data_IF_890750722492
#
_entry.id   IF_890750722492
#
_cell.length_a   1.000
_cell.length_b   1.000
_cell.length_c   1.000
_cell.angle_alpha   90.00
_cell.angle_beta   90.00
_cell.angle_gamma   90.00
#
_symmetry.space_group_name_H-M   'P 1'
#
loop_
_entity.id
_entity.type
_entity.pdbx_description
1 polymer ?
#
# COMPACT_ATOMS: atom_id res chain seq x y z
N UNK A 1 21.33 1.20 0.93
CA UNK A 1 23.05 0.88 1.48
C UNK A 1 23.03 -0.61 0.92
N UNK A 2 23.99 -1.15 0.60
CA UNK A 2 24.51 -2.50 -0.10
C UNK A 2 25.59 -2.89 0.99
N UNK A 3 25.45 -3.43 1.62
CA UNK A 3 26.85 -4.16 2.68
C UNK A 3 26.88 -5.74 2.00
N UNK A 4 28.09 -6.04 1.34
CA UNK A 4 28.46 -7.71 1.12
C UNK A 4 28.92 -8.35 2.54
N UNK A 5 28.43 -8.69 3.09
CA UNK A 5 28.62 -9.70 4.44
C UNK A 5 28.99 -10.83 4.06
N UNK A 6 30.15 -10.98 5.04
CA UNK A 6 31.20 -12.58 4.65
C UNK A 6 30.57 -13.64 4.42
N UNK A 7 30.43 -14.31 3.54
CA UNK A 7 30.13 -16.04 3.90
C UNK A 7 28.87 -16.22 2.70
N UNK A 8 28.74 -15.27 1.63
CA UNK A 8 28.20 -15.54 0.73
C UNK A 8 26.32 -14.61 1.11
N UNK A 9 26.41 -13.93 2.05
CA UNK A 9 25.09 -12.93 2.48
C UNK A 9 25.20 -11.71 1.53
N UNK A 10 24.71 -11.39 0.51
CA UNK A 10 23.99 -10.19 0.19
C UNK A 10 22.92 -9.22 0.44
N UNK A 11 23.09 -8.17 1.31
CA UNK A 11 21.85 -7.57 1.75
C UNK A 11 21.73 -5.82 1.32
N UNK A 12 20.58 -5.69 0.57
CA UNK A 12 20.64 -4.27 0.00
C UNK A 12 18.81 -3.25 0.98
N UNK A 13 19.16 -2.52 1.72
CA UNK A 13 18.06 -2.06 1.86
C UNK A 13 17.75 -0.57 1.61
N UNK A 14 16.80 -0.26 1.00
CA UNK A 14 16.10 0.93 0.91
C UNK A 14 15.14 1.69 2.15
N UNK A 15 15.12 2.74 2.55
CA UNK A 15 14.22 3.58 2.75
C UNK A 15 13.98 4.70 1.99
N UNK A 16 12.51 4.78 1.76
CA UNK A 16 11.95 6.32 1.45
C UNK A 16 10.89 7.02 2.75
N UNK A 17 11.22 8.27 2.80
CA UNK A 17 10.57 8.98 3.64
C UNK A 17 9.78 9.79 2.38
N UNK A 18 8.05 10.34 2.28
CA UNK A 18 7.52 11.19 1.17
C UNK A 18 6.65 12.00 2.44
N UNK A 19 6.84 13.19 1.95
CA UNK A 19 5.59 14.10 2.13
C UNK A 19 5.57 15.26 0.98
N UNK A 20 4.60 14.73 0.26
CA UNK A 20 3.99 15.37 -0.92
C UNK A 20 2.83 15.77 -0.79
N UNK A 21 2.23 17.51 -1.37
CA UNK A 21 1.06 17.63 -1.23
C UNK A 21 0.32 18.10 -2.83
N UNK A 22 -0.55 17.98 -2.85
CA UNK A 22 -1.66 18.46 -4.54
C UNK A 22 -2.22 19.26 -4.23
N UNK A 23 -2.33 20.22 -5.37
CA UNK A 23 -3.69 20.72 -5.17
C UNK A 23 -4.95 20.39 -5.63
N UNK A 24 -4.99 18.85 -6.12
CA UNK A 24 -5.83 17.75 -7.29
C UNK A 24 -5.36 16.62 -6.70
N UNK A 25 -6.68 16.01 -5.63
CA UNK A 25 -6.73 14.86 -5.00
C UNK A 25 -6.94 13.49 -6.37
N UNK A 26 -6.24 13.63 -7.29
CA UNK A 26 -6.87 12.52 -8.18
C UNK A 26 -5.55 11.13 -8.28
N UNK A 27 -5.95 10.19 -8.31
CA UNK A 27 -5.34 8.49 -8.50
C UNK A 27 -5.27 8.58 -9.66
N UNK A 28 -4.47 7.24 -9.73
CA UNK A 28 -3.84 6.47 -11.52
C UNK A 28 -4.69 6.47 -12.27
N UNK A 29 -6.96 6.37 -11.80
CA UNK A 29 -7.43 6.19 -12.90
C UNK A 29 -8.17 6.88 -13.40
N UNK A 30 -7.87 8.23 -13.79
CA UNK A 30 -8.63 9.24 -14.61
C UNK A 30 -7.15 10.27 -15.19
N UNK A 31 -7.10 10.36 -16.30
CA UNK A 31 -6.53 11.08 -17.51
C UNK A 31 -6.00 12.50 -17.01
N UNK A 32 -4.69 12.85 -17.04
CA UNK A 32 -4.55 14.18 -16.24
C UNK A 32 -4.93 15.49 -16.53
N UNK A 33 -4.70 15.56 -17.70
CA UNK A 33 -5.13 16.38 -19.09
C UNK A 33 -6.54 16.55 -19.67
N UNK A 34 -7.50 16.38 -18.85
CA UNK A 34 -8.87 16.47 -19.23
C UNK A 34 -9.27 17.44 -18.29
N UNK A 35 -8.96 17.39 -16.72
CA UNK A 35 -9.16 17.96 -15.54
C UNK A 35 -9.26 19.73 -15.58
N UNK A 36 -10.20 20.24 -15.89
CA UNK A 36 -10.07 21.97 -15.16
C UNK A 36 -9.92 21.60 -13.84
N UNK A 37 -9.00 22.32 -13.70
CA UNK A 37 -8.72 22.79 -12.08
C UNK A 37 -9.49 23.11 -11.39
N UNK A 38 -10.83 22.29 -11.31
CA UNK A 38 -12.26 23.00 -10.14
C UNK A 38 -11.26 23.30 -8.39
N UNK A 39 -10.83 24.45 -8.12
CA UNK A 39 -10.57 25.00 -6.97
C UNK A 39 -11.73 25.10 -6.23
N UNK A 40 -11.82 24.68 -5.19
CA UNK A 40 -12.85 24.48 -4.12
C UNK A 40 -13.55 26.18 -4.45
N UNK A 41 -12.55 27.19 -4.41
CA UNK A 41 -13.13 28.45 -4.38
C UNK A 41 -12.04 29.25 -4.88
N UNK A 42 -11.61 30.11 -6.06
CA UNK A 42 -10.98 31.06 -6.17
C UNK A 42 -10.26 31.96 -5.42
N UNK A 43 -11.35 32.25 -4.36
CA UNK A 43 -10.95 33.42 -3.72
C UNK A 43 -9.96 32.99 -3.04
N UNK A 44 -9.56 31.70 -2.39
CA UNK A 44 -8.51 30.85 -1.97
C UNK A 44 -8.11 29.58 -2.34
N UNK A 45 -6.81 29.55 -3.25
CA UNK A 45 -6.43 28.09 -3.50
C UNK A 45 -5.60 27.46 -2.74
N UNK A 46 -5.56 27.91 -1.31
CA UNK A 46 -5.24 27.07 -0.37
C UNK A 46 -6.20 26.12 -0.01
N UNK A 47 -7.42 25.82 0.49
CA UNK A 47 -8.16 25.04 0.49
C UNK A 47 -8.05 24.05 -0.03
N UNK A 48 -7.92 23.76 -1.38
CA UNK A 48 -7.04 22.31 -2.45
C UNK A 48 -5.78 21.88 -1.96
N UNK A 49 -4.86 22.82 -1.52
CA UNK A 49 -3.56 22.17 -0.55
C UNK A 49 -3.64 21.23 0.27
N UNK A 50 -4.23 19.38 -0.52
CA UNK A 50 -3.60 18.54 0.53
C UNK A 50 -2.91 17.11 0.31
N UNK A 51 -2.83 16.50 0.99
CA UNK A 51 -1.89 15.00 0.89
C UNK A 51 -2.03 14.76 -0.92
N UNK A 52 -0.85 14.32 -1.34
CA UNK A 52 -0.77 13.45 -2.66
C UNK A 52 -1.00 12.11 -2.76
N UNK A 53 -2.24 11.77 -3.37
CA UNK A 53 -2.45 10.47 -2.94
C UNK A 53 -0.92 9.41 -3.41
N UNK A 54 0.13 10.19 -3.88
CA UNK A 54 1.26 9.16 -3.92
C UNK A 54 1.90 9.21 -2.55
N UNK A 55 1.80 10.33 -1.64
CA UNK A 55 2.46 9.94 -0.24
C UNK A 55 2.40 8.89 0.27
N UNK A 56 3.30 7.83 0.04
CA UNK A 56 3.41 6.99 1.01
C UNK A 56 4.26 7.01 2.00
N UNK A 57 4.27 7.72 3.17
CA UNK A 57 4.95 8.37 4.02
C UNK A 57 6.43 7.40 4.36
N UNK A 58 5.97 6.38 4.30
CA UNK A 58 7.49 5.73 4.76
C UNK A 58 7.16 4.46 3.72
N UNK A 59 8.35 4.04 2.90
CA UNK A 59 8.44 2.88 2.30
C UNK A 59 9.68 2.45 2.67
N UNK A 60 10.17 0.80 3.08
CA UNK A 60 11.17 0.06 3.16
C UNK A 60 10.86 -1.04 2.53
N UNK A 61 12.44 -1.50 1.42
CA UNK A 61 12.65 -2.22 0.60
C UNK A 61 13.79 -3.14 1.39
N UNK A 62 13.44 -4.38 1.01
CA UNK A 62 14.56 -4.86 1.60
C UNK A 62 15.22 -6.35 0.48
N UNK A 63 16.39 -6.19 -0.05
CA UNK A 63 16.64 -7.30 -0.97
C UNK A 63 17.74 -7.82 -0.56
N UNK A 64 17.72 -9.56 -0.57
CA UNK A 64 18.51 -10.09 0.56
C UNK A 64 18.88 -11.62 -0.31
N UNK A 65 19.87 -12.13 -0.55
CA UNK A 65 20.20 -13.11 -1.10
C UNK A 65 21.41 -13.80 -0.11
N UNK A 66 21.22 -15.06 -0.02
CA UNK A 66 21.89 -16.19 0.93
C UNK A 66 22.68 -17.42 0.41
N UNK A 67 23.69 -17.30 -0.09
CA UNK A 67 24.32 -18.84 -0.50
C UNK A 67 24.57 -19.82 1.08
N UNK A 68 23.70 -20.58 1.23
CA UNK A 68 23.61 -21.48 2.21
C UNK A 68 25.28 -22.02 2.71
N UNK A 69 25.81 -22.37 3.51
CA UNK A 69 26.83 -22.54 4.15
C UNK A 69 27.23 -24.11 4.05
N UNK A 70 26.39 -24.57 3.43
CA UNK A 70 26.86 -26.07 3.62
C UNK A 70 27.08 -26.85 2.10
N UNK A 71 27.59 -28.11 1.95
CA UNK A 71 28.05 -28.80 0.94
C UNK A 71 29.53 -29.00 0.74
N UNK A 72 30.23 -29.39 -0.36
CA UNK A 72 31.79 -29.72 -0.32
C UNK A 72 32.34 -28.08 -0.19
N UNK A 73 33.02 -27.91 0.46
CA UNK A 73 34.15 -26.91 0.29
C UNK A 73 33.18 -25.71 0.84
N UNK A 74 32.36 -25.57 1.72
CA UNK A 74 31.86 -25.15 2.35
C UNK A 74 31.60 -24.97 4.09
N UNK A 75 31.50 -24.03 5.02
CA UNK A 75 31.70 -23.84 6.06
C UNK A 75 31.35 -24.74 7.23
N UNK A 76 30.02 -25.92 6.41
CA UNK A 76 29.56 -26.34 7.47
C UNK A 76 29.88 -28.19 6.29
N UNK A 77 30.07 -28.84 7.30
CA UNK A 77 30.56 -29.93 6.40
C UNK A 77 29.30 -31.08 6.78
N UNK A 78 28.77 -31.69 6.46
CA UNK A 78 27.48 -32.48 6.72
C UNK A 78 28.20 -34.02 6.94
N UNK A 79 29.61 -34.55 7.26
CA UNK A 79 29.93 -35.77 6.95
C UNK A 79 29.28 -36.84 6.01
N UNK A 80 28.24 -36.94 5.22
CA UNK A 80 28.34 -37.67 4.16
C UNK A 80 28.07 -37.06 2.43
N UNK A 81 28.57 -37.53 1.59
CA UNK A 81 29.02 -37.13 0.39
C UNK A 81 27.31 -36.94 0.12
N UNK A 82 26.49 -37.57 0.17
CA UNK A 82 25.12 -38.23 -0.51
C UNK A 82 24.53 -36.89 0.31
N UNK A 83 24.89 -36.62 1.33
CA UNK A 83 24.06 -35.09 2.08
C UNK A 83 24.80 -34.31 1.85
N UNK A 84 25.86 -34.02 1.58
CA UNK A 84 26.63 -33.09 0.88
C UNK A 84 25.85 -32.51 -0.30
N UNK A 85 25.88 -33.48 -1.35
CA UNK A 85 24.89 -32.67 -2.70
C UNK A 85 23.56 -32.46 -2.44
N UNK A 86 22.41 -32.85 -1.39
CA UNK A 86 21.35 -32.55 -1.48
C UNK A 86 21.46 -31.05 -0.74
N UNK A 87 22.75 -31.34 0.31
CA UNK A 87 22.33 -29.77 0.98
C UNK A 87 23.21 -28.75 0.54
N UNK A 88 24.19 -28.47 -0.39
CA UNK A 88 24.81 -27.71 -0.95
C UNK A 88 24.66 -26.94 -1.92
N UNK A 89 25.01 -26.00 -2.70
CA UNK A 89 24.48 -24.92 -3.77
C UNK A 89 23.09 -25.01 -3.84
N UNK A 90 22.73 -24.09 -2.15
CA UNK A 90 21.06 -23.45 -2.48
C UNK A 90 21.99 -22.20 -2.34
N UNK A 91 21.37 -21.27 -2.80
CA UNK A 91 21.05 -19.65 -2.58
C UNK A 91 19.57 -19.49 -2.43
N UNK A 92 19.24 -18.67 -1.66
CA UNK A 92 17.56 -18.15 -1.16
C UNK A 92 18.13 -16.58 -1.34
N UNK A 93 16.49 -16.42 -2.18
CA UNK A 93 16.76 -15.05 -2.43
C UNK A 93 14.94 -14.33 -1.14
N UNK A 94 15.35 -13.35 -1.02
CA UNK A 94 14.27 -12.54 -0.52
C UNK A 94 14.26 -11.16 -0.90
N UNK A 95 12.92 -10.62 -0.57
CA UNK A 95 12.23 -9.58 -0.99
C UNK A 95 11.34 -9.11 -0.21
N UNK A 96 11.62 -8.17 0.68
CA UNK A 96 10.53 -7.65 1.97
C UNK A 96 10.66 -6.24 1.47
N UNK A 97 8.95 -5.71 1.16
CA UNK A 97 8.12 -4.36 1.01
C UNK A 97 7.23 -4.22 2.17
N UNK A 98 7.83 -3.18 2.89
CA UNK A 98 7.15 -2.59 4.68
C UNK A 98 6.73 -0.76 3.51
N UNK A 99 5.06 -0.69 3.64
CA UNK A 99 5.24 0.47 3.75
C UNK A 99 3.82 1.20 3.89
N UNK A 100 3.85 2.47 4.34
CA UNK A 100 2.60 2.84 4.76
C UNK A 100 1.28 2.50 3.70
N UNK A 101 0.27 3.17 4.29
CA UNK A 101 -1.08 2.71 3.15
C UNK A 101 -1.22 4.36 2.99
N UNK A 102 -1.65 3.96 1.77
CA UNK A 102 -2.00 5.41 0.93
C UNK A 102 -3.34 6.44 1.91
N UNK A 103 -2.79 7.35 1.45
CA UNK A 103 -3.78 8.72 2.18
C UNK A 103 -5.62 8.21 1.06
N UNK A 104 -6.00 8.68 1.54
CA UNK A 104 -7.72 8.88 0.93
C UNK A 104 -8.57 10.21 1.94
N UNK A 105 -9.30 10.52 1.21
CA UNK A 105 -9.99 12.08 0.95
C UNK A 105 -11.92 10.90 2.22
N UNK A 106 -11.78 11.05 3.35
CA UNK A 106 -13.30 11.07 4.02
C UNK A 106 -14.28 11.67 2.95
N UNK A 107 -15.04 11.45 2.52
CA UNK A 107 -16.06 11.98 1.99
C UNK A 107 -17.67 12.16 2.59
N UNK A 108 -18.46 13.30 2.45
CA UNK A 108 -19.53 13.34 3.39
C UNK A 108 -20.68 12.72 2.24
N UNK A 109 -20.44 12.64 0.91
CA UNK A 109 -20.88 12.61 -0.09
C UNK A 109 -22.52 13.18 -0.32
N UNK A 110 -22.30 14.77 -0.56
CA UNK A 110 -22.83 15.74 -0.79
C UNK A 110 -21.94 17.10 -1.40
N UNK A 111 -22.44 18.00 -1.98
CA UNK A 111 -21.97 18.88 -2.82
C UNK A 111 -22.73 19.77 -2.46
N UNK A 112 -22.66 20.10 -1.66
CA UNK A 112 -23.35 21.13 -0.74
C UNK A 112 -22.57 23.01 -0.87
N UNK A 113 -21.44 23.30 -1.45
CA UNK A 113 -20.81 24.08 -2.34
C UNK A 113 -20.13 23.85 -3.43
N UNK A 114 -20.07 25.05 -4.42
CA UNK A 114 -19.30 24.93 -5.95
C UNK A 114 -19.28 23.85 -6.73
N UNK A 115 -20.39 22.89 -6.59
CA UNK A 115 -20.31 21.80 -7.60
C UNK A 115 -20.11 22.18 -9.18
N UNK A 116 -19.55 21.22 -9.67
CA UNK A 116 -19.58 21.42 -10.81
C UNK A 116 -19.74 20.07 -11.73
N UNK A 117 -21.11 19.92 -12.40
CA UNK A 117 -21.39 18.61 -13.04
C UNK A 117 -20.32 18.57 -13.94
N UNK A 118 -19.37 17.34 -13.61
CA UNK A 118 -18.55 16.81 -14.75
C UNK A 118 -18.94 15.54 -15.64
N UNK A 119 -19.67 15.99 -15.94
CA UNK A 119 -20.19 14.73 -17.37
C UNK A 119 -19.35 13.16 -17.83
N UNK A 120 -18.11 14.00 -17.13
CA UNK A 120 -17.22 12.42 -17.57
C UNK A 120 -16.88 11.62 -16.35
N UNK A 121 -17.79 11.38 -15.26
CA UNK A 121 -17.65 10.56 -14.50
C UNK A 121 -16.05 10.75 -13.69
N UNK A 122 -15.45 12.03 -13.37
CA UNK A 122 -14.75 12.24 -12.64
C UNK A 122 -15.31 12.05 -11.15
N UNK A 123 -14.25 11.29 -10.00
CA UNK A 123 -14.87 10.95 -8.88
C UNK A 123 -15.61 12.13 -7.84
N UNK A 124 -15.83 12.24 -7.32
CA UNK A 124 -16.43 13.46 -6.87
C UNK A 124 -15.52 14.40 -5.53
N UNK A 125 -14.59 15.04 -7.19
CA UNK A 125 -13.61 16.10 -6.29
C UNK A 125 -14.05 17.65 -6.09
N UNK A 126 -15.82 17.74 -6.14
CA UNK A 126 -16.50 18.73 -5.28
C UNK A 126 -17.42 18.16 -3.83
N UNK A 127 -17.35 17.26 -3.68
CA UNK A 127 -17.32 16.88 -2.34
C UNK A 127 -17.00 18.28 -1.20
N UNK A 128 -18.35 18.41 -0.38
CA UNK A 128 -18.45 19.66 0.79
C UNK A 128 -17.12 19.00 1.87
N UNK A 129 -16.84 17.46 1.83
CA UNK A 129 -16.56 17.49 3.19
C UNK A 129 -17.18 16.89 4.03
N UNK A 130 -16.95 16.84 5.64
CA UNK A 130 -17.71 16.32 6.81
C UNK A 130 -17.25 17.25 7.60
N UNK A 131 -18.54 17.04 8.98
CA UNK A 131 -18.87 17.74 10.29
C UNK A 131 -18.39 16.78 11.21
N UNK A 132 -17.47 17.15 11.88
CA UNK A 132 -17.10 16.39 13.07
C UNK A 132 -17.35 16.70 14.29
N UNK A 133 -18.34 15.60 14.94
CA UNK A 133 -18.92 15.60 16.19
C UNK A 133 -18.54 15.37 17.40
N UNK A 134 -17.73 15.47 18.15
CA UNK A 134 -17.21 15.60 19.35
C UNK A 134 -15.78 13.74 19.08
N UNK A 135 -15.42 14.15 17.99
CA UNK A 135 -14.43 13.14 17.67
C UNK A 135 -13.21 13.99 16.74
N UNK A 136 -11.52 13.66 17.03
CA UNK A 136 -10.81 14.45 16.31
C UNK A 136 -10.36 13.59 15.36
N UNK A 137 -9.65 14.28 14.35
CA UNK A 137 -9.10 13.65 12.69
C UNK A 137 -8.18 12.09 13.60
N UNK A 138 -7.39 12.73 14.88
CA UNK A 138 -6.39 11.27 15.35
C UNK A 138 -7.11 10.22 15.71
N UNK A 139 -8.00 10.24 16.42
CA UNK A 139 -9.11 9.93 17.08
C UNK A 139 -9.88 8.64 15.74
N UNK A 140 -9.99 9.46 14.52
CA UNK A 140 -10.62 8.99 12.93
C UNK A 140 -9.92 8.01 12.55
N UNK A 141 -8.62 8.34 12.82
CA UNK A 141 -6.90 7.81 12.05
C UNK A 141 -6.81 6.55 12.97
N UNK A 142 -6.83 6.05 14.23
CA UNK A 142 -7.02 5.24 14.93
C UNK A 142 -8.16 4.40 14.69
N UNK A 143 -9.07 5.01 14.52
CA UNK A 143 -10.44 3.77 13.55
C UNK A 143 -10.07 3.68 11.83
N UNK A 144 -8.88 3.70 11.94
CA UNK A 144 -9.21 3.17 10.05
C UNK A 144 -8.52 1.47 10.20
N UNK A 145 -8.79 0.79 9.81
CA UNK A 145 -8.45 -0.91 9.96
C UNK A 145 -9.14 -1.42 8.43
N UNK A 146 -9.44 -3.00 8.66
CA UNK A 146 -10.05 -3.28 7.71
C UNK A 146 -11.25 -4.49 8.39
N UNK A 147 -12.31 -4.24 8.17
CA UNK A 147 -13.61 -4.50 8.45
C UNK A 147 -14.36 -5.36 7.85
N UNK A 148 -15.39 -6.08 7.96
CA UNK A 148 -16.31 -6.65 7.27
C UNK A 148 -16.98 -5.27 6.77
N UNK A 149 -17.25 -5.25 5.34
CA UNK A 149 -18.35 -4.29 4.97
C UNK A 149 -20.06 -4.96 5.17
N UNK A 150 -20.80 -4.06 4.75
CA UNK A 150 -22.07 -4.01 4.73
C UNK A 150 -22.88 -5.24 4.30
N UNK A 151 -22.19 -5.43 2.81
CA UNK A 151 -22.80 -6.46 1.88
C UNK A 151 -21.93 -6.93 0.75
N UNK A 152 -22.13 -7.59 0.03
CA UNK A 152 -21.18 -8.49 -1.19
C UNK A 152 -20.83 -7.78 -2.30
N UNK A 153 -20.97 -6.43 -2.49
CA UNK A 153 -21.00 -5.42 -3.26
C UNK A 153 -19.83 -4.36 -2.58
N UNK A 154 -19.80 -4.29 -0.99
CA UNK A 154 -18.80 -3.65 -0.39
C UNK A 154 -18.30 -4.58 0.71
N UNK A 155 -17.43 -5.94 0.19
CA UNK A 155 -17.36 -6.83 1.41
C UNK A 155 -16.49 -6.13 2.32
N UNK A 156 -15.73 -5.30 2.30
CA UNK A 156 -15.15 -4.43 3.39
C UNK A 156 -14.51 -3.16 3.24
N UNK A 157 -14.35 -2.28 4.49
CA UNK A 157 -14.58 -1.14 4.53
C UNK A 157 -13.46 -0.93 5.29
N UNK A 158 -12.97 0.18 5.73
CA UNK A 158 -11.71 1.20 6.11
C UNK A 158 -11.90 1.70 7.36
N UNK A 159 -12.86 2.10 7.07
CA UNK A 159 -13.49 2.64 8.51
C UNK A 159 -14.01 2.01 9.66
N UNK A 160 -14.18 2.03 10.73
CA UNK A 160 -14.53 1.60 11.78
C UNK A 160 -15.95 1.37 11.87
N UNK A 161 -17.14 0.54 11.47
CA UNK A 161 -18.81 0.87 11.21
C UNK A 161 -19.59 1.28 12.49
N UNK A 162 -18.87 1.26 13.61
CA UNK A 162 -18.99 1.65 15.01
C UNK A 162 -19.25 3.49 14.94
N UNK A 163 -18.41 4.30 14.00
CA UNK A 163 -19.05 5.41 13.58
C UNK A 163 -20.11 5.89 12.96
N UNK A 164 -20.72 5.12 12.51
CA UNK A 164 -21.68 5.21 11.88
C UNK A 164 -23.21 4.59 12.49
N UNK A 165 -22.87 3.47 13.09
CA UNK A 165 -24.15 2.94 13.46
C UNK A 165 -24.46 3.76 15.08
N UNK A 166 -23.55 4.57 15.78
CA UNK A 166 -24.28 5.02 17.27
C UNK A 166 -25.08 6.33 17.14
N UNK A 167 -25.69 6.72 17.76
CA UNK A 167 -26.45 7.97 18.23
C UNK A 167 -25.76 9.11 17.90
N UNK A 168 -24.66 9.15 18.53
CA UNK A 168 -23.86 10.32 18.58
C UNK A 168 -23.39 10.87 17.37
N UNK A 169 -23.42 10.11 16.26
CA UNK A 169 -22.87 10.34 14.90
C UNK A 169 -21.81 10.97 14.56
N UNK A 170 -20.58 10.84 15.31
CA UNK A 170 -19.34 11.28 15.13
C UNK A 170 -18.80 12.11 13.50
N UNK A 171 -19.28 11.70 13.35
CA UNK A 171 -18.99 12.18 11.57
C UNK A 171 -20.85 12.52 10.82
N UNK A 172 -20.69 13.78 10.32
CA UNK A 172 -21.94 14.56 9.33
C UNK A 172 -21.86 14.70 8.18
N UNK A 173 -22.57 14.56 7.62
CA UNK A 173 -22.45 14.99 6.06
C UNK A 173 -23.15 16.49 5.96
N UNK A 174 -21.97 17.75 5.47
CA UNK A 174 -22.46 18.87 4.51
C UNK A 174 -24.04 19.27 4.04
N UNK A 175 -24.76 19.36 4.78
CA UNK A 175 -26.66 19.21 3.69
C UNK A 175 -26.85 20.71 3.29
N UNK A 176 -26.27 21.45 4.04
CA UNK A 176 -26.24 23.05 3.97
C UNK A 176 -26.22 23.72 2.76
N UNK A 177 -26.69 24.03 1.36
CA UNK A 177 -26.24 24.96 0.45
C UNK A 177 -25.49 25.86 0.76
N UNK A 178 -24.22 25.98 -0.03
CA UNK A 178 -23.19 27.50 0.43
C UNK A 178 -22.68 27.03 1.89
N UNK A 179 -22.39 25.64 2.45
CA UNK A 179 -21.44 25.23 3.27
C UNK A 179 -20.51 24.81 3.02
N UNK A 180 -18.99 24.63 3.21
CA UNK A 180 -18.17 24.00 2.99
C UNK A 180 -18.14 22.81 4.50
N UNK A 181 -17.77 22.11 4.68
CA UNK A 181 -17.38 20.96 5.66
C UNK A 181 -15.22 21.42 6.05
N UNK A 182 -15.61 20.19 6.63
CA UNK A 182 -13.81 19.86 6.95
C UNK A 182 -13.40 18.80 6.03
N UNK A 183 -11.98 19.16 4.92
CA UNK A 183 -11.35 18.00 4.28
C UNK A 183 -10.53 17.33 5.07
N UNK A 184 -10.87 16.25 5.13
CA UNK A 184 -9.92 15.07 6.38
C UNK A 184 -9.83 14.44 5.63
N UNK A 185 -8.23 13.92 5.18
CA UNK A 185 -7.28 12.94 4.81
C UNK A 185 -6.91 11.88 6.00
N UNK A 186 -7.09 10.77 5.77
CA UNK A 186 -7.20 9.48 6.64
C UNK A 186 -5.45 8.42 5.61
N UNK A 187 -4.85 7.86 6.61
CA UNK A 187 -3.90 6.70 5.89
C UNK A 187 -4.90 5.61 5.69
N UNK A 188 -4.66 4.74 5.50
CA UNK A 188 -5.13 3.53 4.83
C UNK A 188 -4.31 2.53 5.31
N UNK A 189 -4.82 1.49 5.57
CA UNK A 189 -3.97 0.19 5.50
C UNK A 189 -2.54 0.38 5.14
N UNK A 190 -1.59 -0.49 6.30
CA UNK A 190 -0.46 -0.56 5.43
C UNK A 190 -0.09 -1.92 4.56
N UNK A 191 1.11 -1.94 3.32
CA UNK A 191 1.07 -3.10 2.96
C UNK A 191 2.71 -3.30 3.39
N UNK A 192 2.55 -4.80 3.70
CA UNK A 192 3.74 -5.38 4.05
C UNK A 192 3.47 -7.15 2.99
N UNK A 193 4.56 -6.82 1.92
CA UNK A 193 5.30 -8.54 1.33
C UNK A 193 5.91 -9.06 1.43
N UNK A 194 5.76 -10.26 1.02
CA UNK A 194 7.43 -10.92 1.03
C UNK A 194 7.58 -11.80 0.10
N UNK A 195 8.29 -11.61 -0.95
CA UNK A 195 8.55 -12.06 -1.84
C UNK A 195 9.76 -13.52 -2.10
N UNK A 196 9.55 -14.86 -2.12
CA UNK A 196 11.46 -15.83 -1.68
C UNK A 196 11.38 -16.64 -2.91
N UNK A 197 12.59 -16.58 -2.84
CA UNK A 197 13.23 -17.50 -3.92
C UNK A 197 14.12 -18.00 -3.74
N UNK A 198 14.29 -19.50 -4.53
CA UNK A 198 15.42 -20.55 -4.17
C UNK A 198 15.66 -20.78 -5.63
N UNK A 199 17.17 -20.67 -5.63
CA UNK A 199 18.10 -21.52 -6.61
C UNK A 199 18.65 -22.52 -6.00
N UNK A 200 19.00 -24.04 -6.81
CA UNK A 200 19.88 -24.80 -6.58
C UNK A 200 21.12 -25.20 -7.97
N UNK A 201 22.32 -25.19 -7.62
CA UNK A 201 22.92 -25.15 -8.57
C UNK A 201 23.56 -26.85 -8.19
N UNK A 202 23.42 -27.46 -9.51
CA UNK A 202 24.01 -29.03 -8.96
C UNK A 202 24.69 -29.04 -10.12
N UNK A 203 26.14 -29.38 -9.98
CA UNK A 203 27.05 -29.58 -11.36
C UNK A 203 26.92 -31.10 -11.19
N UNK A 204 26.43 -30.94 -12.60
CA UNK A 204 26.74 -32.77 -12.87
C UNK A 204 27.97 -33.13 -13.15
N UNK A 205 28.70 -32.10 -14.42
CA UNK A 205 30.13 -32.54 -15.04
C UNK A 205 30.63 -31.34 -14.66
N UNK A 206 32.76 -31.58 -15.00
CA UNK A 206 33.44 -30.37 -15.12
C UNK A 206 32.57 -29.36 -15.76
N UNK A 207 32.18 -29.29 -17.01
CA UNK A 207 31.35 -28.15 -18.11
C UNK A 207 29.59 -27.86 -18.30
N UNK A 208 29.75 -29.01 -17.18
CA UNK A 208 27.91 -28.91 -17.15
C UNK A 208 27.41 -28.69 -15.96
N UNK A 209 26.53 -27.61 -15.66
CA UNK A 209 25.63 -27.37 -14.53
C UNK A 209 23.98 -27.25 -14.63
N UNK A 210 23.38 -27.52 -13.70
CA UNK A 210 22.13 -27.58 -13.55
C UNK A 210 21.77 -26.12 -12.93
N UNK A 211 20.51 -25.59 -13.01
CA UNK A 211 19.87 -24.51 -11.78
C UNK A 211 18.90 -25.06 -11.93
N UNK A 212 18.30 -25.28 -10.70
CA UNK A 212 17.24 -25.29 -10.77
C UNK A 212 16.65 -23.86 -10.04
N UNK A 213 15.66 -23.55 -10.24
CA UNK A 213 15.05 -22.39 -9.92
C UNK A 213 13.33 -22.83 -9.46
N UNK A 214 13.21 -21.90 -8.19
CA UNK A 214 11.81 -21.59 -8.13
C UNK A 214 11.23 -20.08 -7.26
N UNK A 215 10.10 -19.38 -7.06
CA UNK A 215 9.75 -18.36 -6.56
C UNK A 215 8.24 -18.46 -5.84
N UNK A 216 8.28 -17.69 -5.01
CA UNK A 216 6.95 -17.69 -3.89
C UNK A 216 6.97 -16.08 -3.98
N UNK A 217 5.88 -16.10 -4.94
CA UNK A 217 5.38 -14.17 -4.69
C UNK A 217 4.06 -14.53 -3.58
N UNK A 218 4.77 -13.56 -2.75
CA UNK A 218 3.66 -13.41 -1.49
C UNK A 218 3.43 -14.75 -0.86
N UNK A 219 4.98 -14.52 -0.33
CA UNK A 219 5.41 -16.10 -0.62
C UNK A 219 4.38 -16.65 1.61
N UNK A 220 3.59 -16.18 2.16
CA UNK A 220 3.41 -16.26 3.70
C UNK A 220 1.67 -15.75 2.77
N UNK A 221 1.42 -15.88 1.72
CA UNK A 221 -0.23 -15.60 1.49
C UNK A 221 -0.85 -14.69 2.05
N UNK A 222 -0.27 -13.35 2.73
CA UNK A 222 -0.80 -12.36 3.59
C UNK A 222 -1.83 -11.69 2.49
N UNK A 223 -2.92 -11.46 3.01
CA UNK A 223 -3.59 -9.80 1.70
C UNK A 223 -3.19 -8.61 1.94
N UNK A 224 -3.13 -7.93 0.96
CA UNK A 224 -2.63 -6.69 1.11
C UNK A 224 -3.95 -6.03 0.49
N UNK A 225 -4.56 -5.04 1.32
CA UNK A 225 -5.33 -4.12 1.06
C UNK A 225 -4.82 -2.77 0.75
N UNK A 226 -5.60 -2.47 -0.50
CA UNK A 226 -5.32 -1.01 -0.55
C UNK A 226 -6.75 -0.05 -0.85
N UNK A 227 -6.80 0.88 -0.69
CA UNK A 227 -7.71 2.02 -1.09
C UNK A 227 -7.53 2.57 -2.63
N UNK A 228 -8.18 2.41 -3.82
CA UNK A 228 -8.07 2.68 -5.20
C UNK A 228 -8.74 3.70 -4.96
N UNK A 229 -8.35 5.17 -5.52
CA UNK A 229 -9.23 6.61 -5.48
C UNK A 229 -10.74 6.82 -5.24
N UNK A 230 -11.18 6.44 -3.99
CA UNK A 230 -12.44 6.70 -2.79
C UNK A 230 -13.62 5.86 -3.63
N UNK A 231 -13.46 5.43 -4.79
CA UNK A 231 -14.77 4.36 -5.06
C UNK A 231 -14.30 2.65 -5.52
N UNK A 232 -12.82 2.38 -5.22
CA UNK A 232 -12.13 0.70 -5.47
C UNK A 232 -11.79 0.36 -4.65
N UNK A 233 -12.23 -0.77 -4.31
CA UNK A 233 -11.55 -1.57 -3.43
C UNK A 233 -10.90 -2.67 -4.05
N UNK A 234 -9.27 -2.48 -4.26
CA UNK A 234 -8.72 -3.11 -4.47
C UNK A 234 -7.86 -3.99 -3.78
N UNK A 235 -7.91 -6.03 -3.89
CA UNK A 235 -6.82 -6.56 -3.38
C UNK A 235 -5.56 -6.12 -4.23
N UNK A 236 -4.36 -6.04 -4.21
CA UNK A 236 -3.23 -6.20 -4.68
C UNK A 236 -2.64 -7.31 -4.01
N UNK A 237 -3.50 -8.78 -5.14
CA UNK A 237 -2.33 -9.70 -5.04
C UNK A 237 -2.33 -10.43 -6.28
N UNK A 238 -0.65 -9.72 -6.19
CA UNK A 238 0.20 -10.51 -7.48
C UNK A 238 -0.33 -12.13 -8.27
N UNK A 239 -0.89 -12.69 -7.82
CA UNK A 239 -1.53 -13.85 -7.82
C UNK A 239 -3.21 -14.21 -8.19
N UNK A 240 -3.44 -13.41 -8.80
CA UNK A 240 -4.51 -13.18 -9.43
C UNK A 240 -4.41 -12.00 -10.88
#
# INVERSE_FOLDING_TARGET
MKHPVGHGLMLMGNYTYSHAFTTRYIGDYFTADQAVANFTTLRNPKLNRVPSPYDMRHVFRVYGTYDLPFGTGRQFKTGSSIVNRIAGGWTVGTIVTAQSGRNFKLLGGFNSYNFFNNSLGAPDIADSGVLLNGITQSQLQSNVGVFPGPNSGEPIVFLNPKLFANNAQPILPVTTPGQLGQFIFLRGPRLFNTDISLLKSIPIYERLRLNIYAEFLNAFNHPNWNITDGFSFGTNNPAQ
#
